data_IF_591517710158
#
_entry.id   IF_591517710158
#
_cell.length_a   1.000
_cell.length_b   1.000
_cell.length_c   1.000
_cell.angle_alpha   90.00
_cell.angle_beta   90.00
_cell.angle_gamma   90.00
#
_symmetry.space_group_name_H-M   'P 1'
#
loop_
_entity.id
_entity.type
_entity.pdbx_description
1 polymer ?
#
# COMPACT_ATOMS: atom_id res chain seq x y z
N UNK A 1 -9.56 31.61 -53.40
CA UNK A 1 -9.53 33.10 -54.33
C UNK A 1 -9.67 32.60 -55.78
N UNK A 2 -10.58 33.39 -55.68
CA UNK A 2 -11.73 33.41 -57.08
C UNK A 2 -10.98 34.43 -58.05
N UNK A 3 -10.92 34.38 -59.44
CA UNK A 3 -9.77 35.09 -59.97
C UNK A 3 -10.81 36.55 -60.45
N UNK A 4 -11.74 36.90 -59.60
CA UNK A 4 -12.34 38.29 -59.34
C UNK A 4 -12.13 38.77 -58.67
N UNK A 5 -11.36 38.28 -57.36
CA UNK A 5 -10.75 38.78 -56.34
C UNK A 5 -8.90 39.83 -56.72
N UNK A 6 -8.55 38.81 -57.57
CA UNK A 6 -7.37 39.21 -58.40
C UNK A 6 -7.45 40.41 -59.28
N UNK A 7 -8.22 41.03 -59.92
CA UNK A 7 -8.35 41.82 -60.96
C UNK A 7 -8.74 43.22 -59.90
N UNK A 8 -9.56 43.11 -58.49
CA UNK A 8 -9.84 44.11 -58.00
C UNK A 8 -8.52 44.74 -57.35
N UNK A 9 -7.67 43.49 -56.83
CA UNK A 9 -6.44 44.00 -56.37
C UNK A 9 -5.63 44.70 -56.90
N UNK A 10 -5.55 44.61 -58.39
CA UNK A 10 -4.54 45.40 -58.89
C UNK A 10 -4.82 46.61 -59.23
N UNK A 11 -6.30 46.97 -59.44
CA UNK A 11 -6.79 48.14 -59.78
C UNK A 11 -6.42 49.57 -58.52
N UNK A 12 -6.06 48.56 -57.71
CA UNK A 12 -5.99 49.51 -56.26
C UNK A 12 -4.39 49.89 -56.06
N UNK A 13 -3.68 48.78 -57.39
CA UNK A 13 -2.55 48.94 -56.66
C UNK A 13 -1.33 50.10 -57.50
N UNK A 14 -2.29 49.96 -58.44
CA UNK A 14 -1.50 51.22 -59.94
C UNK A 14 -1.85 52.94 -59.59
N UNK A 15 -2.59 53.52 -58.50
CA UNK A 15 -2.72 54.63 -57.55
C UNK A 15 -2.57 54.82 -56.54
N UNK A 16 -0.84 55.53 -56.89
CA UNK A 16 -0.07 55.87 -56.21
C UNK A 16 -0.96 57.05 -55.15
N UNK A 17 -1.45 56.51 -54.00
CA UNK A 17 -1.54 57.91 -52.70
C UNK A 17 -1.42 57.49 -51.89
N UNK A 18 -0.04 58.12 -51.41
CA UNK A 18 -0.07 57.70 -49.35
C UNK A 18 -1.06 57.64 -48.43
N UNK A 19 -0.37 57.19 -47.63
CA UNK A 19 -0.79 56.71 -46.21
C UNK A 19 -1.90 58.06 -45.96
N UNK A 20 -3.21 57.16 -45.66
CA UNK A 20 -3.98 57.51 -44.28
C UNK A 20 -4.76 56.71 -43.60
N UNK A 21 -3.83 56.50 -42.45
CA UNK A 21 -3.94 55.23 -41.37
C UNK A 21 -5.81 55.70 -41.24
N UNK A 22 -6.48 54.36 -41.33
CA UNK A 22 -8.10 54.15 -40.83
C UNK A 22 -7.94 53.57 -39.90
N UNK A 23 -7.47 53.71 -38.49
CA UNK A 23 -7.73 52.24 -37.81
C UNK A 23 -8.95 52.02 -37.67
N UNK A 24 -9.40 51.03 -38.31
CA UNK A 24 -10.24 49.85 -38.38
C UNK A 24 -10.36 49.34 -37.00
N UNK A 25 -10.79 49.84 -35.88
CA UNK A 25 -11.67 48.65 -34.76
C UNK A 25 -12.35 47.86 -35.04
N UNK A 26 -11.74 46.47 -35.27
CA UNK A 26 -12.46 45.24 -35.20
C UNK A 26 -13.42 45.26 -33.90
N UNK A 27 -14.55 45.67 -34.40
CA UNK A 27 -15.55 44.87 -32.87
C UNK A 27 -15.52 43.44 -32.99
N UNK A 28 -15.00 42.85 -32.35
CA UNK A 28 -14.96 41.69 -31.59
C UNK A 28 -16.97 41.75 -31.21
N UNK A 29 -17.64 40.79 -31.70
CA UNK A 29 -18.84 40.70 -30.79
C UNK A 29 -18.57 40.43 -29.41
N UNK A 30 -18.52 41.23 -28.37
CA UNK A 30 -18.92 41.03 -27.02
C UNK A 30 -18.95 39.75 -26.26
N UNK A 31 -18.11 39.32 -26.37
CA UNK A 31 -18.43 37.32 -25.82
C UNK A 31 -18.92 38.10 -24.49
N UNK A 32 -20.69 37.63 -23.98
CA UNK A 32 -20.91 37.82 -22.82
C UNK A 32 -20.02 37.52 -21.86
N UNK A 33 -19.08 37.90 -20.82
CA UNK A 33 -18.53 36.97 -19.99
C UNK A 33 -19.56 36.61 -19.13
N UNK A 34 -19.74 35.32 -19.43
CA UNK A 34 -20.88 34.72 -18.35
C UNK A 34 -20.17 34.83 -17.23
N UNK A 35 -20.75 35.59 -16.11
CA UNK A 35 -20.02 35.10 -14.88
C UNK A 35 -19.66 33.94 -14.58
N UNK A 36 -18.86 33.15 -14.76
CA UNK A 36 -18.36 31.81 -14.17
C UNK A 36 -18.73 32.28 -12.59
N UNK A 37 -19.74 31.49 -11.99
CA UNK A 37 -19.82 31.36 -10.44
C UNK A 37 -18.91 30.58 -10.22
N UNK A 38 -18.02 31.66 -9.52
CA UNK A 38 -16.96 31.12 -8.55
C UNK A 38 -18.10 29.68 -8.21
N UNK A 39 -17.15 28.91 -8.62
CA UNK A 39 -17.09 27.54 -8.74
C UNK A 39 -17.23 26.96 -6.86
N UNK A 40 -18.37 26.32 -6.38
CA UNK A 40 -18.34 26.43 -4.99
C UNK A 40 -16.78 26.15 -4.41
N UNK A 41 -15.73 26.40 -3.95
CA UNK A 41 -14.96 26.30 -3.01
C UNK A 41 -15.56 25.01 -2.04
N UNK A 42 -14.53 23.99 -2.33
CA UNK A 42 -15.41 23.30 -0.99
C UNK A 42 -14.88 23.11 0.07
N UNK A 43 -16.04 22.91 1.13
CA UNK A 43 -16.05 23.20 2.19
C UNK A 43 -15.16 22.71 3.24
N UNK A 44 -13.97 23.51 3.63
CA UNK A 44 -12.63 22.56 4.11
C UNK A 44 -13.22 21.62 4.93
N UNK A 45 -12.83 20.53 5.24
CA UNK A 45 -12.99 19.48 5.90
C UNK A 45 -12.70 20.11 7.35
N UNK A 46 -13.51 20.32 8.66
CA UNK A 46 -13.43 20.20 9.89
C UNK A 46 -12.34 20.12 10.42
N UNK A 47 -11.09 20.33 11.60
CA UNK A 47 -10.00 19.65 11.68
C UNK A 47 -9.91 18.51 12.59
N UNK A 48 -11.44 18.42 13.58
CA UNK A 48 -11.61 16.99 14.20
C UNK A 48 -12.24 15.92 13.48
N UNK A 49 -12.50 16.46 12.39
CA UNK A 49 -12.89 14.83 11.14
C UNK A 49 -12.16 14.54 10.59
N UNK A 50 -11.00 16.01 10.31
CA UNK A 50 -9.54 15.36 9.22
C UNK A 50 -8.61 14.57 10.24
N UNK A 51 -8.70 14.83 11.58
CA UNK A 51 -7.88 14.03 12.62
C UNK A 51 -8.81 12.58 13.05
N UNK A 52 -9.75 12.35 12.75
CA UNK A 52 -10.55 11.55 13.05
C UNK A 52 -10.52 10.54 12.05
N UNK A 53 -10.71 10.78 10.74
CA UNK A 53 -10.24 10.48 9.33
C UNK A 53 -8.83 9.31 9.38
N UNK A 54 -7.50 10.81 9.80
CA UNK A 54 -6.18 9.96 9.72
C UNK A 54 -5.97 8.63 10.89
N UNK A 55 -7.07 9.08 11.73
CA UNK A 55 -6.65 8.18 12.90
C UNK A 55 -7.06 6.81 12.38
N UNK A 56 -8.38 6.57 12.10
CA UNK A 56 -9.21 5.65 11.46
C UNK A 56 -8.50 4.62 10.16
N UNK A 57 -7.52 5.71 9.41
CA UNK A 57 -6.86 5.03 8.44
C UNK A 57 -5.66 4.41 8.89
N UNK A 58 -4.95 5.20 9.87
CA UNK A 58 -3.70 4.95 10.83
C UNK A 58 -4.31 3.41 11.02
N UNK A 59 -5.06 3.17 12.51
CA UNK A 59 -5.99 2.00 12.97
C UNK A 59 -6.14 0.48 11.82
N UNK A 60 -6.84 1.02 10.90
CA UNK A 60 -7.30 0.12 10.07
C UNK A 60 -5.49 -0.68 9.42
N UNK A 61 -4.38 0.21 9.37
CA UNK A 61 -3.38 -0.23 9.02
C UNK A 61 -2.57 -1.07 10.11
N UNK A 62 -2.87 -0.50 10.97
CA UNK A 62 -2.29 -1.42 12.11
C UNK A 62 -2.66 -2.85 12.69
N UNK A 63 -4.34 -2.26 12.27
CA UNK A 63 -5.24 -3.84 12.53
C UNK A 63 -4.26 -5.20 11.72
N UNK A 64 -4.12 -4.51 10.51
CA UNK A 64 -3.88 -5.30 9.31
C UNK A 64 -2.11 -5.82 9.75
N UNK A 65 -1.47 -5.25 10.22
CA UNK A 65 -0.30 -5.87 10.17
C UNK A 65 0.38 -5.99 11.47
N UNK A 66 -1.01 -5.98 12.41
CA UNK A 66 -0.62 -7.01 13.76
C UNK A 66 -0.65 -8.26 13.57
N UNK A 67 -1.88 -8.76 12.75
CA UNK A 67 -2.14 -10.03 12.51
C UNK A 67 -1.22 -11.02 11.54
N UNK A 68 0.27 -9.94 10.96
CA UNK A 68 0.54 -10.74 10.24
C UNK A 68 1.94 -11.13 11.25
N UNK A 69 2.38 -10.35 11.90
CA UNK A 69 3.90 -10.24 12.88
C UNK A 69 3.59 -11.30 14.22
N UNK A 70 2.22 -10.88 14.63
CA UNK A 70 1.52 -11.67 16.00
C UNK A 70 1.56 -13.32 15.30
N UNK A 71 1.51 -13.81 14.45
CA UNK A 71 1.37 -15.61 14.22
C UNK A 71 2.63 -15.64 14.34
N UNK A 72 3.78 -15.04 14.47
CA UNK A 72 5.13 -15.58 14.96
C UNK A 72 5.05 -16.48 16.55
N UNK A 73 4.30 -16.13 17.02
CA UNK A 73 4.11 -16.51 18.67
C UNK A 73 3.19 -16.85 18.94
N UNK A 74 2.30 -17.21 17.84
CA UNK A 74 0.61 -17.88 18.21
C UNK A 74 0.97 -19.27 17.50
N UNK A 75 2.05 -20.04 16.61
CA UNK A 75 2.47 -21.16 16.07
C UNK A 75 2.93 -21.91 16.95
N UNK A 76 3.32 -21.85 17.37
CA UNK A 76 3.59 -23.00 18.71
C UNK A 76 2.52 -23.75 19.04
N UNK A 77 1.90 -22.42 19.77
CA UNK A 77 0.25 -22.74 20.38
C UNK A 77 -0.75 -23.40 19.20
N UNK A 78 -0.80 -23.02 18.27
CA UNK A 78 -1.52 -23.63 16.99
C UNK A 78 -1.33 -25.02 16.44
N UNK A 79 0.04 -25.08 16.76
CA UNK A 79 0.95 -26.70 16.36
C UNK A 79 0.55 -27.72 17.27
N UNK A 80 0.73 -27.46 18.64
CA UNK A 80 0.18 -28.42 19.57
C UNK A 80 -1.49 -28.23 19.53
N UNK A 81 -1.93 -27.35 19.42
CA UNK A 81 -4.06 -27.65 19.82
C UNK A 81 -4.14 -28.51 18.36
N UNK A 82 -4.03 -28.19 17.46
CA UNK A 82 -3.71 -29.01 16.01
C UNK A 82 -3.52 -30.06 15.77
N UNK A 83 -2.40 -30.67 16.44
CA UNK A 83 -1.73 -31.75 16.02
C UNK A 83 -0.83 -31.34 14.68
N UNK A 84 -0.34 -30.41 14.23
CA UNK A 84 -0.05 -29.92 12.78
C UNK A 84 1.93 -30.36 12.55
N UNK A 85 1.64 -30.93 11.18
CA UNK A 85 3.03 -30.80 11.15
C UNK A 85 4.30 -29.89 10.87
N UNK A 86 5.53 -29.76 10.84
CA UNK A 86 5.97 -28.37 11.28
C UNK A 86 5.98 -27.57 9.54
N UNK A 87 6.15 -28.99 8.86
CA UNK A 87 6.13 -28.10 7.39
C UNK A 87 4.45 -27.54 6.63
N UNK A 88 3.75 -27.98 7.31
CA UNK A 88 2.60 -27.10 7.21
C UNK A 88 2.34 -25.92 7.89
N UNK A 89 2.69 -25.40 8.95
CA UNK A 89 2.82 -24.48 9.77
C UNK A 89 3.10 -23.16 8.86
N UNK A 90 4.68 -23.31 8.01
CA UNK A 90 4.65 -22.35 6.25
C UNK A 90 3.57 -21.75 6.21
N UNK A 91 2.75 -22.64 5.63
CA UNK A 91 1.40 -21.81 5.07
C UNK A 91 0.69 -21.17 5.92
N UNK A 92 0.60 -21.85 6.83
CA UNK A 92 -0.14 -20.76 7.85
C UNK A 92 0.14 -19.14 7.77
N UNK A 93 1.97 -19.57 8.34
CA UNK A 93 2.56 -17.94 8.40
C UNK A 93 2.44 -17.22 7.11
N UNK A 94 2.56 -17.91 5.59
CA UNK A 94 2.96 -17.36 4.24
C UNK A 94 1.58 -17.17 3.97
N UNK A 95 0.39 -17.58 4.53
CA UNK A 95 -0.64 -17.27 3.41
C UNK A 95 -1.49 -15.60 3.44
N UNK A 96 -1.08 -15.27 4.71
CA UNK A 96 -1.66 -13.73 4.64
C UNK A 96 -0.89 -13.30 3.79
N UNK A 97 0.44 -12.80 3.73
CA UNK A 97 1.57 -11.94 2.83
C UNK A 97 1.36 -12.44 1.62
N UNK A 98 0.82 -13.97 0.95
CA UNK A 98 0.40 -14.34 0.09
C UNK A 98 -0.84 -13.62 -0.60
N UNK A 99 -1.88 -13.90 -0.26
CA UNK A 99 -3.23 -12.97 -0.51
C UNK A 99 -3.02 -11.53 -0.50
N UNK A 100 -2.06 -10.62 0.44
CA UNK A 100 -2.09 -9.44 0.56
C UNK A 100 -1.20 -8.86 -0.28
N UNK A 101 0.13 -9.38 -0.72
CA UNK A 101 1.07 -9.00 -1.87
C UNK A 101 0.28 -9.03 -3.37
N UNK A 102 -0.37 -10.05 -3.88
CA UNK A 102 -0.92 -11.05 -4.97
C UNK A 102 -1.85 -9.74 -5.56
N UNK A 103 -2.83 -9.41 -3.99
CA UNK A 103 -4.05 -8.98 -4.68
C UNK A 103 -3.69 -7.33 -4.50
N UNK A 104 -2.74 -6.43 -4.24
CA UNK A 104 -2.20 -5.19 -3.61
C UNK A 104 -2.49 -4.36 -5.00
N UNK A 105 -1.97 -4.50 -6.01
CA UNK A 105 -1.61 -3.94 -7.01
C UNK A 105 -3.25 -3.77 -7.89
N UNK A 106 -3.60 -4.49 -7.98
CA UNK A 106 -5.05 -4.92 -8.42
C UNK A 106 -6.13 -4.14 -7.77
N UNK A 107 -6.04 -3.83 -6.39
CA UNK A 107 -6.76 -4.00 -5.44
C UNK A 107 -6.73 -2.02 -5.57
N UNK A 108 -5.71 -1.40 -5.74
CA UNK A 108 -5.51 -0.58 -5.36
C UNK A 108 -6.01 0.69 -6.78
N UNK A 109 -6.03 -0.40 -8.08
CA UNK A 109 -6.62 0.60 -9.67
C UNK A 109 -7.76 -0.20 -9.26
N UNK A 110 -8.44 -0.80 -8.95
CA UNK A 110 -9.76 -1.11 -8.32
C UNK A 110 -10.20 -0.20 -8.06
N UNK A 111 -9.95 0.59 -6.96
CA UNK A 111 -10.63 1.38 -5.41
C UNK A 111 -10.24 2.98 -6.30
N UNK A 112 -9.42 2.72 -7.35
CA UNK A 112 -9.49 3.96 -7.98
C UNK A 112 -10.00 4.40 -9.46
N UNK A 113 -10.32 2.91 -9.69
CA UNK A 113 -11.68 3.01 -10.90
C UNK A 113 -13.00 3.34 -10.62
N UNK A 114 -13.27 2.14 -9.19
CA UNK A 114 -14.95 2.61 -9.00
C UNK A 114 -15.05 4.18 -8.08
N UNK A 115 -14.08 4.93 -8.25
CA UNK A 115 -14.85 5.94 -8.14
C UNK A 115 -15.37 6.71 -8.86
N UNK A 116 -16.40 5.63 -10.27
CA UNK A 116 -17.08 5.78 -11.28
C UNK A 116 -18.22 5.66 -11.05
N UNK A 117 -18.64 5.18 -9.25
CA UNK A 117 -19.79 4.47 -8.91
C UNK A 117 -20.48 5.98 -7.72
N UNK A 118 -21.02 6.47 -7.62
CA UNK A 118 -21.23 7.77 -7.13
C UNK A 118 -21.44 7.95 -5.98
N UNK A 119 -21.27 7.17 -5.53
CA UNK A 119 -21.36 7.44 -3.84
C UNK A 119 -20.18 6.92 -2.80
N UNK A 120 -19.38 6.02 -2.85
CA UNK A 120 -18.14 5.13 -2.46
C UNK A 120 -17.46 4.48 -3.12
N UNK A 121 -16.21 5.65 -3.89
CA UNK A 121 -14.93 4.94 -4.41
C UNK A 121 -13.89 4.49 -3.64
N UNK A 122 -13.49 4.62 -2.50
CA UNK A 122 -12.22 4.62 -1.88
C UNK A 122 -12.55 3.74 -0.53
N UNK A 123 -13.60 4.81 -0.03
CA UNK A 123 -14.68 4.16 1.33
C UNK A 123 -14.95 3.15 0.91
N UNK A 124 -15.73 2.22 -0.23
CA UNK A 124 -16.45 0.82 -0.49
C UNK A 124 -15.12 0.07 -0.19
N UNK A 125 -14.08 0.34 -0.77
CA UNK A 125 -13.06 -0.86 -0.74
C UNK A 125 -12.66 -1.08 1.02
N UNK A 126 -12.39 0.30 1.65
CA UNK A 126 -12.16 -0.29 2.81
C UNK A 126 -12.88 -0.69 3.67
N UNK A 127 -14.81 -0.46 3.34
CA UNK A 127 -15.66 -1.35 3.83
C UNK A 127 -15.53 -2.96 3.77
N UNK A 128 -15.65 -2.90 2.33
CA UNK A 128 -15.27 -4.38 1.66
C UNK A 128 -14.25 -4.96 1.94
N UNK A 129 -13.47 -4.33 1.70
CA UNK A 129 -11.46 -5.32 2.64
C UNK A 129 -11.77 -5.72 3.77
N UNK A 130 -12.37 -4.41 4.71
CA UNK A 130 -12.39 -4.85 6.58
C UNK A 130 -13.64 -5.85 6.93
N UNK A 131 -14.65 -5.83 5.66
CA UNK A 131 -15.66 -7.16 6.20
C UNK A 131 -15.32 -8.81 6.16
N UNK A 132 -14.63 -8.59 4.42
CA UNK A 132 -14.15 -10.18 4.01
C UNK A 132 -12.74 -10.61 5.58
N UNK A 133 -11.68 -8.98 5.67
CA UNK A 133 -10.88 -9.56 6.75
C UNK A 133 -11.62 -10.09 8.18
N UNK A 134 -12.44 -9.08 8.95
CA UNK A 134 -13.29 -9.49 9.49
C UNK A 134 -14.20 -11.23 9.68
N UNK A 135 -15.10 -11.13 8.74
CA UNK A 135 -15.24 -12.81 8.38
C UNK A 135 -14.05 -13.48 8.24
N UNK A 136 -13.25 -13.48 7.67
CA UNK A 136 -11.87 -14.47 7.76
C UNK A 136 -11.42 -14.47 8.70
N UNK A 137 -11.14 -13.84 9.54
CA UNK A 137 -10.70 -13.57 10.98
C UNK A 137 -11.90 -14.31 12.14
N UNK A 138 -13.03 -14.13 11.50
CA UNK A 138 -13.72 -15.09 12.57
C UNK A 138 -13.50 -16.57 11.95
N UNK A 139 -13.41 -16.27 10.72
CA UNK A 139 -13.41 -18.29 10.15
C UNK A 139 -12.17 -19.00 10.93
N UNK A 140 -10.95 -17.87 11.42
CA UNK A 140 -9.67 -18.30 11.38
C UNK A 140 -9.97 -18.97 12.96
N UNK A 141 -10.41 -17.96 13.69
CA UNK A 141 -11.03 -18.42 15.23
C UNK A 141 -11.70 -19.72 15.77
N UNK A 142 -12.66 -20.17 14.37
CA UNK A 142 -13.68 -21.15 14.22
C UNK A 142 -12.75 -22.64 13.46
N UNK A 143 -11.66 -22.49 13.36
CA UNK A 143 -11.07 -23.05 12.18
C UNK A 143 -10.42 -24.52 13.12
N UNK A 144 -10.65 -25.56 12.66
CA UNK A 144 -10.23 -26.91 12.90
C UNK A 144 -9.24 -27.40 12.31
N UNK A 145 -8.74 -27.50 11.32
CA UNK A 145 -7.68 -28.16 10.42
C UNK A 145 -6.99 -27.18 9.81
N UNK A 146 -5.73 -27.10 9.59
CA UNK A 146 -4.64 -26.29 8.97
C UNK A 146 -4.51 -25.99 7.34
N UNK A 147 -5.57 -26.70 6.82
CA UNK A 147 -6.09 -26.24 5.24
C UNK A 147 -6.68 -24.85 5.76
N UNK A 148 -8.01 -25.63 6.48
CA UNK A 148 -8.93 -24.46 6.52
C UNK A 148 -8.83 -23.05 6.83
N UNK A 149 -7.79 -23.29 8.23
CA UNK A 149 -6.66 -22.02 8.59
C UNK A 149 -5.83 -21.45 7.20
N UNK A 150 -5.37 -22.00 6.54
CA UNK A 150 -4.43 -21.21 5.66
C UNK A 150 -5.19 -20.80 4.28
N UNK A 151 -6.22 -21.44 4.08
CA UNK A 151 -7.33 -20.66 3.25
C UNK A 151 -7.76 -19.31 3.41
N UNK A 152 -8.25 -19.71 4.59
CA UNK A 152 -8.71 -17.86 5.64
C UNK A 152 -7.82 -16.95 5.73
N UNK A 153 -6.27 -17.23 5.95
CA UNK A 153 -5.42 -16.24 6.01
C UNK A 153 -4.79 -15.86 4.57
N UNK A 154 -5.79 -16.45 3.40
CA UNK A 154 -5.32 -15.78 2.27
C UNK A 154 -6.63 -15.32 1.57
N UNK A 155 -7.16 -15.34 2.61
CA UNK A 155 -8.81 -14.37 2.60
C UNK A 155 -8.71 -13.34 3.22
N UNK A 156 -8.12 -13.72 4.20
CA UNK A 156 -7.14 -12.30 5.63
C UNK A 156 -6.72 -11.40 4.66
N UNK A 157 -5.08 -11.62 4.07
CA UNK A 157 -4.71 -11.21 2.95
C UNK A 157 -5.45 -10.47 2.18
N UNK A 158 -6.28 -10.93 1.41
CA UNK A 158 -6.99 -10.18 0.61
C UNK A 158 -7.95 -8.75 0.69
N UNK A 159 -8.67 -9.31 2.06
CA UNK A 159 -9.32 -7.85 2.70
C UNK A 159 -8.50 -7.04 2.94
N UNK A 160 -7.04 -7.29 3.58
CA UNK A 160 -5.98 -6.25 3.77
C UNK A 160 -5.60 -5.88 2.78
N UNK A 161 -5.36 -6.20 1.65
CA UNK A 161 -5.11 -5.62 0.16
C UNK A 161 -5.79 -4.84 -0.21
N UNK A 162 -7.18 -4.76 -0.21
CA UNK A 162 -8.13 -4.11 -0.83
C UNK A 162 -8.17 -2.58 -0.07
N UNK A 163 -8.04 -3.27 1.56
CA UNK A 163 -7.71 -1.45 2.50
C UNK A 163 -6.87 -0.57 2.40
N UNK A 164 -5.70 -1.52 2.40
CA UNK A 164 -4.33 -0.44 2.20
C UNK A 164 -4.22 0.53 1.24
N UNK A 165 -3.89 0.37 0.03
CA UNK A 165 -4.19 1.27 -0.97
C UNK A 165 -5.76 2.28 -1.16
N UNK A 166 -6.94 1.68 -0.35
CA UNK A 166 -7.71 3.04 -0.09
C UNK A 166 -7.76 3.69 0.90
N UNK A 167 -6.71 3.75 1.61
CA UNK A 167 -6.59 4.48 2.60
C UNK A 167 -5.70 5.45 2.07
N UNK A 168 -4.67 5.32 1.17
CA UNK A 168 -3.99 6.22 0.51
C UNK A 168 -4.54 7.03 -0.65
N UNK A 169 -5.62 6.23 -0.89
CA UNK A 169 -6.95 7.64 -1.92
C UNK A 169 -7.29 8.57 -0.60
N UNK A 170 -8.46 7.67 0.05
CA UNK A 170 -8.83 8.68 1.10
C UNK A 170 -8.10 9.71 1.46
N UNK A 171 -7.01 9.65 2.17
CA UNK A 171 -6.20 10.53 2.48
C UNK A 171 -5.79 11.70 1.38
N UNK A 172 -5.43 10.87 0.46
CA UNK A 172 -4.96 11.52 -1.17
C UNK A 172 -5.73 12.65 -1.13
N UNK A 173 -7.41 12.22 -1.45
CA UNK A 173 -8.31 13.36 -2.01
C UNK A 173 -9.25 14.05 -0.92
N UNK A 174 -9.15 13.54 -0.16
CA UNK A 174 -9.68 14.35 1.48
C UNK A 174 -9.29 15.33 1.61
N UNK A 175 -7.85 15.20 2.02
CA UNK A 175 -6.68 16.62 2.43
C UNK A 175 -6.02 17.15 1.74
N UNK A 176 -6.57 18.50 1.79
CA UNK A 176 -5.76 19.83 1.00
C UNK A 176 -4.33 19.45 0.66
N UNK A 177 -4.22 19.69 -0.81
CA UNK A 177 -2.46 19.26 -1.17
C UNK A 177 -1.49 19.74 -0.50
N UNK A 178 -1.90 21.24 0.00
CA UNK A 178 -0.77 21.73 0.77
C UNK A 178 -0.64 22.00 1.85
N UNK A 179 -1.66 21.15 2.44
CA UNK A 179 -1.93 21.31 4.60
C UNK A 179 -0.52 20.40 4.90
N UNK A 180 0.08 20.79 5.78
CA UNK A 180 0.01 20.10 7.02
C UNK A 180 -0.17 19.28 7.26
N UNK A 181 -1.23 18.70 7.55
CA UNK A 181 -2.76 17.81 8.02
C UNK A 181 -2.09 16.92 7.06
N UNK A 182 -1.90 16.69 5.61
CA UNK A 182 -1.76 16.03 5.19
C UNK A 182 -0.26 15.18 5.08
N UNK A 183 0.63 15.71 5.08
CA UNK A 183 2.23 15.69 5.61
C UNK A 183 2.05 15.00 7.05
N UNK A 184 1.12 15.19 8.05
CA UNK A 184 1.16 14.66 9.22
C UNK A 184 0.54 13.41 8.92
N UNK A 185 -0.65 12.92 7.85
CA UNK A 185 -1.60 12.12 7.89
C UNK A 185 -0.94 10.57 6.82
N UNK A 186 -0.08 11.10 5.88
CA UNK A 186 1.11 10.30 5.54
C UNK A 186 1.96 9.74 5.98
N UNK A 187 2.60 10.49 6.92
CA UNK A 187 3.57 9.82 8.42
C UNK A 187 3.02 9.14 9.18
N UNK A 188 1.61 9.47 9.81
CA UNK A 188 1.10 8.58 10.35
C UNK A 188 0.81 7.06 9.58
N UNK A 189 0.18 7.64 9.03
CA UNK A 189 -0.12 5.94 8.01
C UNK A 189 0.90 5.45 7.58
N UNK A 190 2.26 5.45 7.53
CA UNK A 190 3.18 4.99 7.14
C UNK A 190 3.93 4.66 8.69
N UNK A 191 3.55 5.10 9.89
CA UNK A 191 4.11 4.62 10.88
C UNK A 191 3.12 3.12 11.47
N UNK A 192 1.98 3.49 10.79
CA UNK A 192 0.83 2.36 10.92
C UNK A 192 1.47 0.71 10.95
N UNK A 193 2.57 0.66 9.81
CA UNK A 193 2.37 -0.78 9.57
C UNK A 193 3.67 -1.28 10.88
N UNK A 194 4.50 -0.57 11.30
CA UNK A 194 5.59 -0.90 12.35
C UNK A 194 4.92 -1.27 13.73
N UNK A 195 4.14 0.26 14.07
CA UNK A 195 3.09 0.30 14.84
C UNK A 195 2.42 -1.12 14.90
N UNK A 196 1.51 -1.29 13.99
CA UNK A 196 0.97 -2.84 13.86
C UNK A 196 1.81 -4.18 14.42
N UNK A 197 2.40 -3.95 13.45
CA UNK A 197 3.69 -5.26 13.80
C UNK A 197 4.18 -5.14 15.34
N UNK A 198 4.47 -4.39 16.02
CA UNK A 198 4.72 -4.18 17.55
C UNK A 198 3.66 -4.60 18.28
N UNK A 199 2.57 -3.91 17.99
CA UNK A 199 1.19 -4.26 19.02
C UNK A 199 0.48 -6.06 18.89
N UNK A 200 0.83 -6.21 16.85
CA UNK A 200 0.75 -7.36 16.96
C UNK A 200 1.43 -8.46 17.86
N UNK A 201 3.09 -8.46 18.25
CA UNK A 201 3.79 -8.80 18.66
C UNK A 201 3.31 -8.86 20.43
N UNK A 202 3.34 -7.52 20.79
CA UNK A 202 2.89 -7.67 22.75
C UNK A 202 1.58 -8.73 22.66
N UNK A 203 0.34 -8.25 21.79
CA UNK A 203 -0.49 -9.29 22.00
C UNK A 203 -0.53 -10.42 21.85
N UNK A 204 0.16 -11.14 20.74
CA UNK A 204 0.55 -11.72 20.46
C UNK A 204 1.00 -13.06 21.85
N UNK A 205 1.86 -12.16 22.43
CA UNK A 205 3.13 -12.56 23.37
C UNK A 205 1.93 -12.59 24.27
N UNK A 206 1.25 -11.62 24.96
CA UNK A 206 -0.11 -11.51 25.85
C UNK A 206 -0.64 -12.87 26.21
N UNK A 207 -1.23 -12.99 24.92
CA UNK A 207 -2.70 -14.13 24.40
C UNK A 207 -1.80 -15.77 24.33
N UNK A 208 -0.84 -15.74 24.22
CA UNK A 208 0.37 -17.21 24.47
C UNK A 208 0.66 -17.21 26.01
N UNK A 209 0.93 -16.16 26.59
CA UNK A 209 1.36 -16.52 28.16
C UNK A 209 0.29 -17.60 29.41
N UNK A 210 1.26 -19.29 29.61
CA UNK A 210 0.61 -19.09 30.48
C UNK A 210 -1.09 -19.53 30.37
N UNK A 211 -1.65 -19.04 31.19
CA UNK A 211 -3.07 -19.30 30.91
C UNK A 211 -4.06 -18.41 30.74
N UNK A 212 -3.67 -17.98 29.03
CA UNK A 212 -3.69 -16.88 28.08
C UNK A 212 -5.00 -18.02 27.55
N UNK A 213 -6.01 -17.04 26.78
CA UNK A 213 -7.21 -17.40 26.42
C UNK A 213 -7.59 -17.87 24.86
N UNK A 214 -6.17 -18.80 25.10
CA UNK A 214 -5.78 -19.47 23.44
C UNK A 214 -5.69 -18.88 22.19
N UNK A 215 -5.03 -19.36 21.24
CA UNK A 215 -4.96 -18.68 20.12
C UNK A 215 -6.01 -17.91 19.29
N UNK A 216 -6.99 -18.81 19.42
CA UNK A 216 -7.82 -18.15 18.79
C UNK A 216 -8.85 -16.74 19.57
N UNK A 217 -8.41 -16.47 20.77
CA UNK A 217 -8.80 -14.82 21.23
C UNK A 217 -8.17 -14.02 20.25
N UNK A 218 -6.83 -14.65 19.92
CA UNK A 218 -6.33 -13.17 18.40
C UNK A 218 -7.07 -12.58 17.66
N UNK A 219 -7.48 -13.90 16.82
CA UNK A 219 -8.17 -14.02 15.92
C UNK A 219 -9.93 -13.12 15.96
N UNK A 220 -10.60 -13.56 17.48
CA UNK A 220 -11.79 -12.68 17.68
C UNK A 220 -11.22 -11.28 17.71
N UNK A 221 -10.37 -11.10 18.23
CA UNK A 221 -9.78 -9.71 18.61
C UNK A 221 -10.07 -9.05 17.17
N UNK A 222 -8.89 -9.37 16.29
CA UNK A 222 -9.10 -8.68 14.77
C UNK A 222 -10.27 -9.16 14.21
N UNK A 223 -11.04 -9.65 14.21
CA UNK A 223 -12.23 -9.62 13.70
C UNK A 223 -13.05 -8.28 14.40
N UNK A 224 -13.07 -8.33 16.00
CA UNK A 224 -13.86 -7.27 16.42
C UNK A 224 -13.51 -5.72 16.25
N UNK A 225 -12.07 -5.67 16.08
CA UNK A 225 -11.35 -4.73 15.43
C UNK A 225 -11.02 -4.27 13.77
N UNK A 226 -11.50 -5.24 12.90
CA UNK A 226 -11.94 -4.62 11.51
C UNK A 226 -13.34 -4.34 11.78
N UNK A 227 -14.12 -4.75 12.75
CA UNK A 227 -15.61 -4.37 12.52
C UNK A 227 -15.77 -2.87 12.76
N UNK A 228 -14.86 -2.53 14.12
CA UNK A 228 -15.09 -1.24 14.88
C UNK A 228 -14.18 -0.25 13.25
N UNK A 229 -13.07 -0.87 12.89
CA UNK A 229 -12.51 -0.04 11.92
C UNK A 229 -14.01 0.38 10.52
N UNK A 230 -14.64 -0.77 10.21
CA UNK A 230 -15.85 -0.72 9.51
C UNK A 230 -16.76 0.37 9.31
N UNK A 231 -17.52 -0.06 11.09
CA UNK A 231 -18.17 0.73 11.23
C UNK A 231 -17.61 2.50 11.55
N UNK A 232 -16.29 3.05 12.25
CA UNK A 232 -15.87 3.66 11.97
C UNK A 232 -15.60 5.06 10.89
N UNK A 233 -15.07 4.12 9.49
CA UNK A 233 -15.41 4.41 8.51
C UNK A 233 -16.32 4.42 7.86
N UNK A 234 -17.56 3.72 8.25
CA UNK A 234 -18.83 4.72 7.79
C UNK A 234 -19.21 5.70 8.12
N UNK A 235 -19.13 6.27 9.06
CA UNK A 235 -19.68 7.29 10.04
C UNK A 235 -18.71 8.68 9.70
N UNK A 236 -17.09 8.35 9.76
CA UNK A 236 -16.12 9.65 9.64
C UNK A 236 -15.64 9.85 8.07
N UNK A 237 -15.70 8.61 7.49
CA UNK A 237 -15.00 8.90 5.74
C UNK A 237 -16.30 9.48 5.20
N UNK A 238 -16.15 10.72 4.75
CA UNK A 238 -17.13 11.36 3.66
C UNK A 238 -16.99 10.67 2.46
N UNK A 239 -18.12 11.04 1.80
CA UNK A 239 -18.31 10.30 0.61
C UNK A 239 -17.82 10.68 -0.40
N UNK A 240 -16.67 9.93 -1.28
CA UNK A 240 -15.87 10.79 -1.99
C UNK A 240 -17.06 11.21 -3.48
N UNK A 241 -16.15 12.62 -3.75
CA UNK A 241 -16.96 13.11 -5.16
C UNK A 241 -16.87 12.64 -6.41
N UNK A 242 -17.97 12.94 -6.96
CA UNK A 242 -17.64 11.87 -8.45
C UNK A 242 -16.82 12.92 -9.63
N UNK A 243 -16.09 12.23 -9.70
CA UNK A 243 -15.26 12.28 -10.85
C UNK A 243 -15.58 12.75 -12.24
N UNK A 244 -16.16 13.80 -13.07
CA UNK A 244 -16.33 14.12 -14.34
C UNK A 244 -15.42 13.00 -15.33
N UNK A 245 -14.13 12.53 -14.72
CA UNK A 245 -13.26 12.44 -16.13
C UNK A 245 -13.68 10.90 -16.42
N UNK A 246 -14.27 10.51 -17.11
CA UNK A 246 -14.67 9.28 -17.74
C UNK A 246 -13.26 8.58 -18.25
N UNK A 247 -12.20 7.68 -17.41
CA UNK A 247 -11.42 6.90 -17.40
C UNK A 247 -11.85 5.59 -16.94
N UNK A 248 -12.28 4.73 -17.48
CA UNK A 248 -12.95 3.09 -16.85
C UNK A 248 -12.57 2.04 -17.23
N UNK A 249 -11.19 1.76 -18.00
CA UNK A 249 -10.44 0.43 -18.93
C UNK A 249 -9.38 -0.30 -17.28
N UNK A 250 -9.99 -1.22 -17.16
CA UNK A 250 -9.14 -1.92 -16.15
C UNK A 250 -8.10 -2.78 -17.02
N UNK A 251 -7.26 -3.03 -16.81
CA UNK A 251 -6.05 -3.62 -17.54
C UNK A 251 -6.36 -5.22 -16.63
N UNK A 252 -7.02 -6.01 -17.54
CA UNK A 252 -7.32 -6.98 -17.08
C UNK A 252 -6.27 -8.23 -17.26
N UNK A 253 -5.46 -8.00 -18.25
CA UNK A 253 -4.01 -8.72 -18.44
C UNK A 253 -2.82 -8.86 -17.75
N UNK A 254 -2.89 -7.28 -17.14
CA UNK A 254 -1.52 -6.83 -16.63
C UNK A 254 -2.58 -7.34 -14.98
N UNK A 255 -3.52 -7.26 -15.02
CA UNK A 255 -3.79 -7.86 -13.65
C UNK A 255 -3.40 -9.43 -13.12
N UNK A 256 -4.07 -9.93 -14.54
CA UNK A 256 -3.74 -11.51 -14.27
C UNK A 256 -1.94 -12.18 -14.30
N UNK A 257 -1.42 -11.53 -14.80
CA UNK A 257 -0.20 -11.58 -15.31
C UNK A 257 1.01 -11.61 -13.85
N UNK A 258 0.09 -9.79 -12.99
CA UNK A 258 0.90 -9.79 -11.96
C UNK A 258 0.05 -10.93 -10.72
N UNK A 259 -0.97 -11.04 -10.31
CA UNK A 259 -1.34 -11.75 -9.24
C UNK A 259 -1.00 -13.28 -9.62
N UNK A 260 -1.10 -14.04 -10.97
CA UNK A 260 -0.83 -15.16 -10.66
C UNK A 260 0.62 -15.36 -11.01
N UNK A 261 1.72 -14.48 -11.41
CA UNK A 261 3.48 -14.26 -11.16
C UNK A 261 3.36 -13.97 -9.80
N UNK A 262 3.21 -13.38 -8.80
CA UNK A 262 3.09 -13.07 -7.23
C UNK A 262 2.67 -14.58 -6.39
N UNK A 263 1.53 -14.86 -6.59
CA UNK A 263 1.30 -16.53 -6.67
C UNK A 263 2.03 -17.34 -6.64
N UNK A 264 2.47 -17.50 -7.80
CA UNK A 264 3.83 -18.54 -8.12
C UNK A 264 4.78 -18.63 -7.49
N UNK A 265 5.67 -17.31 -7.34
CA UNK A 265 6.72 -16.71 -6.68
C UNK A 265 6.46 -17.14 -5.35
N UNK A 266 5.65 -16.45 -4.56
CA UNK A 266 5.53 -17.09 -3.12
C UNK A 266 5.21 -18.19 -2.94
N UNK A 267 4.30 -18.92 -3.84
CA UNK A 267 3.60 -20.63 -3.79
C UNK A 267 5.42 -21.03 -3.40
N UNK A 268 6.08 -20.90 -4.41
CA UNK A 268 7.68 -21.82 -4.97
C UNK A 268 8.34 -21.18 -4.00
N UNK A 269 8.44 -20.11 -2.92
CA UNK A 269 9.03 -19.39 -2.04
C UNK A 269 9.11 -20.34 -0.84
N UNK A 270 7.73 -20.66 -0.34
CA UNK A 270 7.04 -21.20 0.65
C UNK A 270 7.40 -22.40 0.70
N UNK A 271 7.25 -23.58 -0.73
CA UNK A 271 7.62 -24.83 -0.52
C UNK A 271 9.21 -25.33 -0.88
N UNK A 272 9.99 -24.27 -1.27
CA UNK A 272 11.50 -24.51 -1.14
C UNK A 272 11.88 -24.70 -0.06
N UNK A 273 11.44 -24.22 0.80
CA UNK A 273 12.18 -24.69 2.69
C UNK A 273 11.64 -25.83 2.95
N UNK A 274 10.63 -26.82 2.44
CA UNK A 274 10.49 -28.30 2.87
C UNK A 274 11.12 -28.96 1.40
N UNK A 275 10.95 -28.56 0.34
CA UNK A 275 11.13 -29.62 -0.81
C UNK A 275 12.89 -29.43 -1.31
N UNK A 276 13.14 -28.11 -0.66
CA UNK A 276 15.01 -27.64 -1.08
C UNK A 276 14.91 -27.35 -2.91
N UNK A 277 15.47 -26.57 -3.11
CA UNK A 277 15.71 -25.80 -4.58
C UNK A 277 15.37 -26.84 -5.88
N UNK A 278 16.44 -27.71 -5.52
CA UNK A 278 16.52 -28.97 -6.82
C UNK A 278 15.15 -29.81 -7.50
N UNK A 279 14.20 -29.81 -6.53
CA UNK A 279 12.90 -30.29 -6.96
C UNK A 279 12.22 -29.56 -8.15
N UNK A 280 11.50 -30.31 -9.50
CA UNK A 280 10.94 -29.66 -10.17
C UNK A 280 9.42 -29.11 -9.32
N UNK A 281 8.95 -29.16 -8.69
CA UNK A 281 8.21 -29.10 -7.60
C UNK A 281 8.00 -27.38 -6.93
N UNK A 282 9.47 -26.97 -6.75
CA UNK A 282 10.18 -25.63 -6.69
C UNK A 282 10.16 -24.74 -7.91
N UNK A 283 11.06 -25.85 -9.18
CA UNK A 283 11.64 -24.79 -9.96
C UNK A 283 10.87 -24.71 -11.61
N UNK A 284 9.85 -25.36 -11.51
CA UNK A 284 8.63 -24.96 -11.90
C UNK A 284 8.24 -23.57 -11.57
N UNK A 285 7.10 -23.71 -10.55
CA UNK A 285 6.83 -22.27 -10.23
C UNK A 285 7.86 -21.30 -10.05
N UNK A 286 8.96 -21.28 -9.44
CA UNK A 286 9.94 -20.41 -10.33
C UNK A 286 10.14 -19.77 -11.03
N UNK A 287 10.45 -20.79 -11.93
CA UNK A 287 10.54 -20.25 -13.27
C UNK A 287 9.26 -19.49 -13.88
N UNK A 288 8.06 -19.81 -13.98
CA UNK A 288 7.07 -19.15 -14.25
C UNK A 288 6.56 -18.01 -13.71
N UNK A 289 6.75 -17.98 -12.55
CA UNK A 289 6.55 -16.76 -11.72
C UNK A 289 7.82 -15.85 -12.23
N UNK A 290 9.02 -15.88 -12.70
CA UNK A 290 9.78 -15.23 -13.12
C UNK A 290 9.56 -14.48 -14.84
N UNK A 291 8.96 -15.50 -15.29
CA UNK A 291 8.17 -15.37 -16.87
C UNK A 291 7.49 -14.79 -16.79
N UNK A 292 6.44 -14.94 -15.92
CA UNK A 292 5.25 -14.27 -15.82
C UNK A 292 4.96 -12.84 -15.47
N UNK A 293 6.16 -12.63 -14.07
CA UNK A 293 6.40 -11.37 -14.21
C UNK A 293 7.36 -10.32 -14.83
N UNK A 294 7.88 -10.87 -15.67
CA UNK A 294 9.25 -10.49 -17.21
C UNK A 294 7.35 -10.33 -18.12
N UNK A 295 6.32 -10.84 -18.47
CA UNK A 295 5.74 -10.52 -18.91
C UNK A 295 4.55 -9.26 -18.73
N UNK A 296 4.15 -9.35 -17.35
CA UNK A 296 3.63 -8.18 -16.81
C UNK A 296 4.57 -7.15 -16.98
N UNK A 297 5.74 -6.70 -17.27
CA UNK A 297 6.81 -5.94 -16.92
C UNK A 297 6.64 -5.32 -18.64
N UNK A 298 6.75 -6.23 -19.49
CA UNK A 298 6.66 -5.81 -20.74
C UNK A 298 5.42 -5.40 -21.16
N UNK A 299 4.08 -5.71 -20.63
CA UNK A 299 3.42 -5.58 -21.01
C UNK A 299 2.92 -4.16 -20.35
N UNK A 300 3.10 -3.50 -19.32
CA UNK A 300 3.29 -1.92 -18.77
C UNK A 300 4.33 -1.21 -19.54
N UNK A 301 5.02 -1.47 -20.12
CA UNK A 301 5.77 -0.71 -21.04
C UNK A 301 5.29 -0.41 -22.17
N UNK A 302 4.93 -1.53 -23.43
CA UNK A 302 4.06 -1.28 -24.06
C UNK A 302 2.72 -0.75 -23.79
N UNK A 303 1.72 -0.32 -22.86
CA UNK A 303 0.76 0.46 -22.38
C UNK A 303 1.15 1.44 -22.10
N UNK A 304 2.50 2.09 -21.39
CA UNK A 304 2.71 3.06 -21.24
C UNK A 304 3.46 3.89 -22.65
N UNK A 305 4.19 3.39 -23.64
CA UNK A 305 4.09 3.64 -24.37
C UNK A 305 3.41 4.52 -25.07
N UNK A 306 1.72 3.41 -25.83
CA UNK A 306 0.68 3.73 -26.16
C UNK A 306 0.39 5.19 -25.63
N UNK A 307 -0.13 5.05 -24.24
CA UNK A 307 -0.60 6.05 -23.77
C UNK A 307 0.35 7.30 -23.45
N UNK A 308 1.84 7.62 -23.87
CA UNK A 308 2.42 8.75 -24.17
C UNK A 308 1.95 9.39 -25.71
N UNK A 309 2.14 8.38 -26.31
CA UNK A 309 1.60 8.68 -27.56
C UNK A 309 0.09 9.39 -27.76
N UNK A 310 -0.50 8.75 -27.16
CA UNK A 310 -2.24 9.45 -27.13
C UNK A 310 -2.14 11.13 -26.46
N UNK A 311 -0.90 10.65 -25.50
CA UNK A 311 -1.01 12.30 -24.96
C UNK A 311 -0.51 13.20 -26.04
N UNK A 312 0.55 12.75 -26.65
CA UNK A 312 0.83 13.98 -27.66
C UNK A 312 0.70 14.49 -29.11
N UNK A 313 -0.46 13.23 -29.57
CA UNK A 313 -0.77 12.92 -30.78
C UNK A 313 -2.66 13.50 -30.59
N UNK A 314 -3.26 13.69 -29.34
CA UNK A 314 -4.41 14.60 -29.07
C UNK A 314 -5.64 14.06 -30.14
N UNK A 315 -5.80 13.32 -30.99
CA UNK A 315 -7.09 13.36 -32.09
C UNK A 315 -6.88 12.01 -32.66
N UNK A 316 -8.13 10.91 -32.43
CA UNK A 316 -8.74 10.17 -33.33
C UNK A 316 -8.42 8.40 -32.93
N UNK A 317 -8.09 8.64 -31.94
CA UNK A 317 -7.75 6.57 -31.04
C UNK A 317 -8.67 6.40 -30.31
N UNK A 318 -9.36 5.33 -30.19
CA UNK A 318 -10.10 5.27 -28.60
C UNK A 318 -8.47 4.92 -27.69
N UNK A 319 -9.56 5.68 -26.67
CA UNK A 319 -8.79 6.08 -25.38
C UNK A 319 -7.75 4.54 -24.66
N UNK A 320 -6.86 4.75 -24.50
CA UNK A 320 -5.81 3.50 -24.06
C UNK A 320 -6.15 3.12 -23.06
N UNK A 321 -6.26 1.52 -22.33
CA UNK A 321 -5.82 1.09 -21.35
C UNK A 321 -5.06 1.82 -20.09
N UNK A 322 -5.52 2.17 -19.20
CA UNK A 322 -4.34 2.44 -18.53
C UNK A 322 -3.30 1.68 -18.09
N UNK A 323 -2.13 1.47 -17.49
CA UNK A 323 -1.19 0.86 -16.97
C UNK A 323 -1.34 1.08 -15.81
N UNK A 324 -1.41 -0.35 -14.81
CA UNK A 324 -1.80 -0.58 -13.28
C UNK A 324 -0.34 0.05 -12.71
N UNK A 325 1.09 -0.04 -13.48
CA UNK A 325 1.96 0.10 -12.72
C UNK A 325 2.54 1.16 -13.70
N UNK A 326 2.74 2.50 -13.50
CA UNK A 326 3.43 3.71 -14.07
C UNK A 326 5.32 3.36 -14.08
N UNK A 327 5.51 2.76 -14.71
CA UNK A 327 7.11 2.53 -15.29
C UNK A 327 8.56 3.85 -15.54
N UNK A 328 7.50 4.93 -15.44
CA UNK A 328 8.01 6.04 -16.14
C UNK A 328 8.54 6.15 -14.09
N UNK A 329 7.45 6.14 -13.16
CA UNK A 329 7.96 6.77 -11.56
C UNK A 329 9.02 6.62 -11.28
N UNK A 330 9.70 4.78 -11.87
CA UNK A 330 10.83 5.13 -11.17
C UNK A 330 12.21 5.50 -11.50
N UNK A 331 11.90 5.84 -12.81
CA UNK A 331 12.89 6.78 -13.71
C UNK A 331 12.71 8.74 -13.25
N UNK A 332 11.60 8.84 -12.49
CA UNK A 332 11.45 10.09 -11.38
C UNK A 332 12.53 10.43 -10.78
N UNK A 333 13.00 12.18 -10.56
CA UNK A 333 13.93 12.17 -9.93
C UNK A 333 15.18 11.88 -10.08
N UNK A 334 16.10 11.54 -11.00
CA UNK A 334 17.10 10.50 -11.41
C UNK A 334 16.96 9.71 -10.55
N UNK A 335 16.15 8.33 -10.95
CA UNK A 335 16.40 7.28 -9.94
C UNK A 335 16.09 7.07 -8.01
N UNK A 336 16.32 8.43 -7.77
CA UNK A 336 16.00 8.63 -6.30
C UNK A 336 14.66 7.72 -5.84
N UNK A 337 13.65 7.40 -6.49
CA UNK A 337 12.70 6.95 -5.86
C UNK A 337 12.82 5.10 -6.08
N UNK A 338 13.36 5.21 -7.17
CA UNK A 338 14.37 3.55 -7.00
C UNK A 338 15.12 3.13 -6.07
N UNK A 339 16.16 4.00 -5.67
CA UNK A 339 17.35 3.48 -4.60
C UNK A 339 16.59 3.64 -3.76
N UNK A 340 15.47 4.64 -3.12
CA UNK A 340 15.09 4.42 -1.94
C UNK A 340 14.21 3.24 -1.95
N UNK A 341 13.94 2.82 -2.80
CA UNK A 341 12.73 1.46 -2.69
C UNK A 341 14.08 0.10 -2.61
N UNK A 342 15.25 0.02 -3.30
CA UNK A 342 15.92 -0.82 -3.04
C UNK A 342 16.62 -1.00 -1.98
N UNK A 343 17.24 0.09 -0.84
CA UNK A 343 17.68 0.36 -0.18
C UNK A 343 16.45 0.29 1.39
N UNK A 344 14.85 -0.06 1.23
CA UNK A 344 14.36 -0.74 1.95
C UNK A 344 14.52 -2.00 1.79
N UNK A 345 14.49 -2.61 0.41
CA UNK A 345 14.10 -3.65 0.27
C UNK A 345 15.48 -4.35 0.98
N UNK A 346 16.68 -4.14 0.45
CA UNK A 346 17.55 -4.17 1.34
C UNK A 346 17.91 -4.43 2.43
N UNK A 347 17.38 -3.52 3.63
CA UNK A 347 17.17 -3.51 4.85
C UNK A 347 16.57 -4.48 5.44
N UNK A 348 15.60 -4.50 4.85
CA UNK A 348 14.22 -5.57 5.23
C UNK A 348 14.82 -7.07 4.96
N UNK A 349 15.33 -7.24 3.88
CA UNK A 349 16.47 -8.20 3.82
C UNK A 349 17.44 -8.58 4.96
N UNK A 350 18.32 -7.63 5.15
CA UNK A 350 19.35 -7.60 6.71
C UNK A 350 18.67 -7.29 7.49
N UNK A 351 17.49 -7.46 7.97
CA UNK A 351 16.58 -7.82 9.37
C UNK A 351 16.29 -9.07 9.09
N UNK A 352 15.65 -9.41 8.03
CA UNK A 352 15.19 -10.99 7.89
C UNK A 352 16.45 -11.71 7.92
N UNK A 353 17.89 -11.63 7.81
CA UNK A 353 18.95 -12.06 7.60
C UNK A 353 19.55 -12.30 8.81
N UNK A 354 19.77 -11.30 9.76
CA UNK A 354 20.40 -11.01 10.68
C UNK A 354 19.89 -12.19 11.43
N UNK A 355 20.63 -12.84 11.59
CA UNK A 355 20.50 -13.74 12.80
C UNK A 355 21.50 -13.37 14.31
N UNK A 356 20.39 -12.62 14.97
CA UNK A 356 20.29 -12.13 16.08
C UNK A 356 21.25 -13.38 16.96
N UNK A 357 22.40 -13.37 17.20
CA UNK A 357 23.02 -14.57 17.69
C UNK A 357 22.45 -14.56 19.55
N UNK A 358 21.66 -15.89 19.44
CA UNK A 358 21.12 -16.44 20.81
C UNK A 358 22.85 -17.33 20.77
N UNK A 359 23.59 -16.88 20.72
CA UNK A 359 24.98 -17.66 21.28
C UNK A 359 25.23 -16.84 23.13
N UNK A 360 24.98 -17.59 23.63
CA UNK A 360 25.48 -17.34 25.01
C UNK A 360 26.57 -16.73 25.29
N UNK A 361 26.93 -15.44 24.85
CA UNK A 361 27.82 -14.97 26.03
C UNK A 361 28.13 -15.26 27.19
N UNK A 362 28.67 -16.47 27.42
CA UNK A 362 29.27 -16.69 28.76
C UNK A 362 30.33 -16.07 28.88
N UNK A 363 30.21 -14.77 29.74
CA UNK A 363 31.00 -13.95 30.17
C UNK A 363 32.34 -14.72 31.23
N UNK A 364 33.44 -14.41 31.02
CA UNK A 364 34.46 -14.84 31.62
C UNK A 364 34.49 -14.14 32.68
N UNK A 365 34.11 -14.78 34.31
CA UNK A 365 34.60 -13.98 35.28
C UNK A 365 32.84 -13.20 36.06
N UNK A 366 32.73 -14.53 37.31
CA UNK A 366 31.90 -13.71 38.38
C UNK A 366 31.92 -15.41 38.99
N UNK A 367 32.68 -15.88 39.91
CA UNK A 367 32.57 -16.98 40.79
C UNK A 367 31.27 -16.22 41.86
N UNK A 368 30.02 -16.90 42.20
CA UNK A 368 29.25 -16.66 43.23
C UNK A 368 28.93 -17.81 43.74
N UNK A 369 29.90 -18.87 44.38
CA UNK A 369 29.40 -19.73 45.27
C UNK A 369 28.36 -18.68 46.59
N UNK A 370 27.33 -19.15 47.07
CA UNK A 370 26.91 -20.19 47.38
C UNK A 370 25.37 -20.19 47.92
N UNK A 371 25.08 -21.19 48.79
CA UNK A 371 23.82 -21.84 49.72
C UNK A 371 22.97 -22.48 49.30
N UNK A 372 22.76 -23.60 49.24
CA UNK A 372 21.98 -24.72 48.91
C UNK A 372 20.34 -24.72 49.59
N UNK A 373 19.32 -25.79 48.90
CA UNK A 373 18.39 -26.34 49.04
C UNK A 373 18.15 -27.55 48.06
N UNK A 374 18.08 -28.62 48.15
CA UNK A 374 17.53 -29.64 46.78
C UNK A 374 15.23 -29.55 47.46
N UNK A 375 14.78 -28.65 46.20
CA UNK A 375 13.40 -29.47 46.17
C UNK A 375 13.17 -29.66 44.35
N UNK A 376 12.40 -30.70 44.57
CA UNK A 376 12.27 -31.56 43.82
C UNK A 376 11.64 -31.14 42.27
N UNK A 377 11.48 -31.94 41.07
CA UNK A 377 11.67 -31.75 39.31
C UNK A 377 10.05 -31.85 39.23
N UNK A 378 9.35 -30.35 39.41
CA UNK A 378 8.04 -30.17 38.32
C UNK A 378 8.17 -28.47 38.27
N UNK A 379 7.51 -28.03 37.38
CA UNK A 379 7.22 -26.83 36.69
C UNK A 379 8.43 -25.23 37.64
N UNK A 380 9.40 -25.33 36.47
CA UNK A 380 10.23 -23.92 37.13
C UNK A 380 9.62 -23.68 35.37
N UNK A 381 9.03 -22.53 35.56
CA UNK A 381 8.55 -21.23 34.63
C UNK A 381 9.87 -20.24 34.53
N UNK A 382 10.49 -20.32 33.61
CA UNK A 382 11.66 -19.95 33.07
C UNK A 382 11.29 -18.48 32.89
N UNK A 383 11.93 -17.83 34.55
CA UNK A 383 11.57 -16.55 34.88
C UNK A 383 11.63 -15.58 33.21
N UNK A 384 10.76 -14.97 32.88
CA UNK A 384 11.21 -13.81 31.96
C UNK A 384 11.80 -13.01 32.89
N UNK A 385 13.24 -12.62 32.37
CA UNK A 385 14.74 -12.18 32.74
C UNK A 385 14.03 -10.46 32.89
N UNK A 386 13.86 -9.74 33.57
CA UNK A 386 13.50 -8.46 34.00
C UNK A 386 14.61 -7.66 34.37
N UNK A 387 15.66 -8.62 34.74
CA UNK A 387 17.49 -8.11 34.34
C UNK A 387 18.00 -8.08 33.02
N UNK A 388 18.45 -7.70 32.30
CA UNK A 388 19.45 -7.96 31.65
C UNK A 388 18.94 -7.67 29.62
N UNK A 389 19.22 -6.56 29.68
CA UNK A 389 19.50 -5.71 28.19
C UNK A 389 18.67 -6.86 26.92
N UNK A 390 17.05 -7.08 27.18
CA UNK A 390 16.78 -7.96 26.33
C UNK A 390 15.73 -7.24 26.04
N UNK A 391 15.07 -6.08 27.46
CA UNK A 391 14.00 -5.03 26.97
C UNK A 391 14.74 -4.05 25.79
N UNK A 392 15.59 -3.82 26.53
CA UNK A 392 16.04 -2.95 25.57
C UNK A 392 16.75 -2.88 23.89
N UNK A 393 16.92 -4.08 23.76
CA UNK A 393 16.75 -4.27 22.43
C UNK A 393 15.56 -4.83 21.62
N UNK A 394 14.98 -5.31 22.08
CA UNK A 394 13.32 -5.77 21.33
C UNK A 394 12.71 -4.03 21.06
N UNK A 395 12.85 -3.48 22.06
CA UNK A 395 12.36 -1.85 22.47
C UNK A 395 13.60 -0.79 21.22
N UNK A 396 14.43 -1.37 21.50
CA UNK A 396 15.15 -0.24 19.86
C UNK A 396 15.11 -1.38 18.73
N UNK A 397 14.71 -2.05 18.51
CA UNK A 397 14.28 -2.84 17.27
C UNK A 397 13.12 -2.12 17.25
N UNK A 398 12.21 -2.10 17.80
CA UNK A 398 11.40 -1.95 17.84
C UNK A 398 10.96 -0.07 17.51
N UNK A 399 11.70 0.42 17.95
CA UNK A 399 11.94 1.75 17.76
C UNK A 399 12.56 2.01 16.45
N UNK A 400 13.63 1.75 15.83
CA UNK A 400 13.93 1.22 15.05
C UNK A 400 12.98 1.16 13.62
N UNK A 401 12.41 0.27 13.91
CA UNK A 401 11.40 -0.23 12.98
C UNK A 401 10.49 0.66 12.69
N UNK A 402 9.73 1.41 13.97
CA UNK A 402 8.99 2.39 13.85
C UNK A 402 9.33 3.75 13.12
N UNK A 403 10.79 4.29 13.88
CA UNK A 403 11.22 5.64 13.09
C UNK A 403 11.76 5.31 11.58
N UNK A 404 12.58 3.98 11.11
CA UNK A 404 12.18 3.53 9.64
C UNK A 404 11.18 3.56 8.98
N UNK A 405 9.67 3.00 9.31
CA UNK A 405 8.57 3.12 8.85
C UNK A 405 7.88 4.45 8.52
N UNK A 406 8.54 5.62 9.43
CA UNK A 406 8.46 7.28 9.55
C UNK A 406 9.00 7.83 8.03
N UNK A 407 10.58 7.74 8.59
CA UNK A 407 11.21 7.77 7.67
C UNK A 407 10.84 7.44 5.99
N UNK A 408 10.36 5.79 6.01
CA UNK A 408 10.17 5.35 4.58
C UNK A 408 9.38 6.16 3.77
N UNK A 409 8.57 6.81 3.63
CA UNK A 409 6.94 7.46 3.40
C UNK A 409 7.41 9.06 3.46
N UNK A 410 8.06 9.77 4.32
CA UNK A 410 8.52 11.05 4.54
C UNK A 410 9.40 11.47 3.52
N UNK A 411 10.14 10.60 2.88
CA UNK A 411 11.22 10.68 1.66
C UNK A 411 10.33 10.98 0.17
N UNK A 412 9.51 9.42 -0.03
CA UNK A 412 9.06 9.96 -1.12
C UNK A 412 7.64 11.47 -0.87
N UNK A 413 7.01 11.22 0.06
CA UNK A 413 6.05 12.82 0.65
C UNK A 413 6.57 14.06 -0.08
N UNK A 414 7.96 13.89 0.77
CA UNK A 414 8.97 14.98 0.25
C UNK A 414 9.38 15.53 -1.12
N UNK A 415 9.30 14.58 -1.81
CA UNK A 415 9.53 14.15 -3.25
C UNK A 415 9.07 14.32 -4.41
N UNK A 416 7.77 14.06 -3.67
CA UNK A 416 6.22 14.46 -4.20
C UNK A 416 5.67 16.38 -4.35
N UNK A 417 6.26 16.49 -2.97
CA UNK A 417 5.98 17.60 -3.11
C UNK A 417 6.16 18.77 -3.96
N UNK A 418 5.18 20.13 -4.21
CA UNK A 418 5.37 20.98 -5.00
C UNK A 418 6.33 21.54 -4.58
N UNK A 419 6.93 21.75 -3.55
CA UNK A 419 8.29 22.62 -3.30
C UNK A 419 9.65 22.34 -4.22
N UNK A 420 9.37 20.88 -4.53
CA UNK A 420 10.70 20.33 -5.73
C UNK A 420 10.57 21.12 -7.05
N UNK A 421 9.25 21.12 -7.18
CA UNK A 421 9.07 21.94 -8.62
C UNK A 421 9.14 23.44 -9.04
N UNK A 422 9.66 23.84 -8.02
CA UNK A 422 10.09 25.50 -8.13
C UNK A 422 12.17 25.42 -8.11
N UNK A 423 12.78 24.74 -8.27
CA UNK A 423 14.32 24.18 -8.80
C UNK A 423 14.50 24.13 -10.26
N UNK A 424 13.72 24.10 -10.33
CA UNK A 424 13.91 23.77 -12.15
C UNK A 424 13.45 25.13 -12.98
N UNK A 425 14.35 25.88 -13.43
CA UNK A 425 13.74 26.85 -14.21
C UNK A 425 12.87 26.39 -15.69
N UNK A 426 12.27 26.45 -15.94
CA UNK A 426 11.78 26.77 -17.21
C UNK A 426 10.84 25.39 -18.14
N UNK A 427 9.77 24.66 -17.28
CA UNK A 427 8.96 23.83 -18.15
C UNK A 427 8.10 23.50 -16.92
N UNK A 428 6.24 24.15 -17.14
CA UNK A 428 5.58 23.57 -16.74
C UNK A 428 4.92 22.21 -17.34
N UNK A 429 5.08 21.33 -16.57
CA UNK A 429 4.41 19.66 -17.63
C UNK A 429 2.87 19.91 -17.03
N UNK A 430 2.11 19.66 -17.98
CA UNK A 430 0.61 19.93 -18.12
C UNK A 430 0.22 18.97 -17.08
N UNK A 431 -0.05 19.12 -15.52
CA UNK A 431 -0.86 18.30 -14.47
C UNK A 431 -0.54 19.34 -13.13
#
# INVERSE_FOLDING_TARGET
MSREEIKQQKHFRDRGMASRTISITHHHPTATHALSLPSPQPKPISLPRALAMIIICVTAFVVSNATSLSLNLLIPSIQRELDIEASDLQWISSGFPLGFGSCLLLSGRLADLVVSLPQYGHKLFIQVGTIVYAMASLGCALSHTHVQLSILRVLQGLGAAATAPSLIGVLGNHLPPESSLKRVGFACLSAGAPLGGTFGLLVGGFITQGTGPGWRSFFFLCCASAICVCVSATLIIPKDKPREDRERSIDWIGAILIITGLTALTFSLGISSREGWGRVTVLLPFIASILLLGNFVFWQHILEKRMNQFLLVGEGWSKPTQPILKLNLFRRDHHRFSIVLIVVCLLCCLMLTSPTPCHSTRFPGAEFNAIGHPIHPHVSIRRMCINDGRMHRLVLGLLLNITFGFLLHIIPGQLLSPRTRRMLPGRNPPW
#
